data_IF_799802279834
#
_entry.id   IF_799802279834
#
_cell.length_a   1.000
_cell.length_b   1.000
_cell.length_c   1.000
_cell.angle_alpha   90.00
_cell.angle_beta   90.00
_cell.angle_gamma   90.00
#
_symmetry.space_group_name_H-M   'P 1'
#
loop_
_entity.id
_entity.type
_entity.pdbx_description
1 polymer ?
#
# COMPACT_ATOMS: atom_id res chain seq x y z
N UNK A 1 -1.02 -44.24 12.13
CA UNK A 1 -0.34 -45.80 12.90
C UNK A 1 -1.26 -46.81 12.65
N UNK A 2 -2.71 -46.99 13.58
CA UNK A 2 -3.47 -47.84 13.24
C UNK A 2 -3.86 -48.78 12.05
N UNK A 3 -3.94 -48.10 11.38
CA UNK A 3 -4.57 -48.35 9.29
C UNK A 3 -3.57 -48.69 8.88
N UNK A 4 -2.00 -48.24 8.91
CA UNK A 4 -0.79 -48.68 8.23
C UNK A 4 -1.18 -50.26 8.90
N UNK A 5 -1.08 -50.58 10.11
CA UNK A 5 -1.13 -52.17 10.65
C UNK A 5 -2.02 -52.59 10.52
N UNK A 6 -3.20 -52.44 9.76
CA UNK A 6 -4.77 -53.28 9.39
C UNK A 6 -4.25 -53.01 8.03
N UNK A 7 -3.48 -52.57 7.34
CA UNK A 7 -3.08 -53.19 5.72
C UNK A 7 -1.84 -53.87 6.30
N UNK A 8 -0.89 -53.83 6.43
CA UNK A 8 0.17 -55.14 7.08
C UNK A 8 -0.86 -56.46 7.49
N UNK A 9 -1.77 -56.61 8.78
CA UNK A 9 -2.15 -57.27 8.62
C UNK A 9 -3.03 -58.14 7.36
N UNK A 10 -3.98 -56.83 6.84
CA UNK A 10 -4.67 -57.23 5.63
C UNK A 10 -3.86 -58.38 4.50
N UNK A 11 -2.31 -57.81 4.14
CA UNK A 11 -1.44 -57.86 3.17
C UNK A 11 -1.19 -59.67 3.77
N UNK A 12 -0.79 -59.42 4.63
CA UNK A 12 -0.29 -60.72 5.52
C UNK A 12 -1.64 -61.94 5.98
N UNK A 13 -2.75 -61.94 5.98
CA UNK A 13 -3.56 -62.97 6.11
C UNK A 13 -3.82 -62.79 4.61
N UNK A 14 -4.18 -62.12 3.91
CA UNK A 14 -4.16 -62.24 2.06
C UNK A 14 -3.79 -63.59 1.75
N UNK A 15 -2.03 -63.26 1.92
CA UNK A 15 -0.35 -64.38 1.57
C UNK A 15 -0.55 -65.35 2.47
N UNK A 16 -1.09 -65.69 3.32
CA UNK A 16 -1.82 -66.75 4.06
C UNK A 16 -2.80 -67.49 3.86
N UNK A 17 -3.82 -67.07 3.37
CA UNK A 17 -5.12 -67.69 2.97
C UNK A 17 -4.84 -68.35 1.55
N UNK A 18 -4.04 -67.33 1.20
CA UNK A 18 -3.33 -67.53 -0.27
C UNK A 18 -2.38 -68.66 -0.47
N UNK A 19 -2.15 -68.90 0.35
CA UNK A 19 -0.57 -70.09 0.57
C UNK A 19 -1.60 -71.48 1.03
N UNK A 20 -2.19 -71.14 1.80
CA UNK A 20 -3.33 -71.90 2.12
C UNK A 20 -4.24 -72.80 1.37
N UNK A 21 -5.30 -71.85 0.36
CA UNK A 21 -5.50 -72.40 -0.74
C UNK A 21 -5.01 -73.06 -1.66
N UNK A 22 -3.60 -72.85 -2.21
CA UNK A 22 -2.75 -73.21 -2.88
C UNK A 22 -2.27 -74.65 -2.19
N UNK A 23 -2.13 -74.78 -0.89
CA UNK A 23 -1.54 -76.14 -0.07
C UNK A 23 -3.25 -76.95 -0.07
N UNK A 24 -4.10 -76.55 -0.07
CA UNK A 24 -5.56 -76.82 0.09
C UNK A 24 -5.99 -77.78 -1.13
N UNK A 25 -5.67 -76.97 -2.56
CA UNK A 25 -6.02 -77.76 -3.77
C UNK A 25 -4.87 -78.97 -3.95
N UNK A 26 -3.56 -78.67 -3.81
CA UNK A 26 -2.31 -79.66 -4.08
C UNK A 26 -2.54 -80.50 -2.98
N UNK A 27 -2.60 -80.73 -1.90
CA UNK A 27 -3.07 -81.54 -0.82
C UNK A 27 -4.02 -82.84 -1.45
N UNK A 28 -4.92 -82.29 -2.18
CA UNK A 28 -5.65 -83.38 -2.88
C UNK A 28 -4.78 -84.19 -3.81
N UNK A 29 -4.04 -83.52 -4.63
CA UNK A 29 -3.17 -83.74 -5.56
C UNK A 29 -1.94 -85.20 -5.24
N UNK A 30 -2.14 -85.67 -4.85
CA UNK A 30 -1.22 -86.99 -4.11
C UNK A 30 -0.07 -87.14 -5.38
N UNK A 31 0.64 -86.52 -5.43
CA UNK A 31 2.05 -86.97 -6.24
C UNK A 31 2.98 -88.08 -6.26
N UNK A 32 2.68 -88.63 -5.09
CA UNK A 32 3.49 -89.89 -5.20
C UNK A 32 2.79 -90.58 -4.13
N UNK A 33 2.15 -92.23 -4.90
CA UNK A 33 2.58 -93.66 -3.83
C UNK A 33 3.88 -94.14 -3.42
N UNK A 34 3.45 -94.19 -2.11
CA UNK A 34 4.98 -95.00 -1.57
C UNK A 34 4.56 -96.30 -1.74
N UNK A 35 4.82 -97.31 -2.98
CA UNK A 35 4.45 -98.87 -2.42
C UNK A 35 6.08 -99.18 -2.29
N UNK A 36 5.75 -100.81 -1.42
CA UNK A 36 6.82 -101.55 -0.70
C UNK A 36 7.98 -101.59 -1.60
N UNK A 37 7.84 -101.23 -2.67
CA UNK A 37 8.87 -101.88 -4.07
C UNK A 37 9.81 -100.16 -5.00
N UNK A 38 9.28 -98.85 -4.61
CA UNK A 38 9.79 -97.50 -4.77
C UNK A 38 8.35 -96.77 -5.14
N UNK A 39 9.29 -95.41 -5.64
CA UNK A 39 8.12 -94.11 -5.62
C UNK A 39 7.54 -94.44 -7.24
N UNK A 40 6.37 -94.96 -7.19
CA UNK A 40 4.97 -94.25 -8.81
C UNK A 40 4.61 -93.27 -8.45
N UNK A 41 5.33 -92.07 -9.44
CA UNK A 41 4.66 -91.02 -9.81
C UNK A 41 3.04 -91.30 -11.08
N UNK A 42 1.88 -90.97 -10.06
CA UNK A 42 0.77 -91.32 -11.16
C UNK A 42 0.74 -89.71 -11.83
N UNK A 43 1.27 -89.56 -12.72
CA UNK A 43 0.78 -88.45 -13.26
C UNK A 43 0.70 -88.72 -15.24
N UNK A 44 -0.22 -89.03 -15.45
CA UNK A 44 -0.10 -89.20 -17.47
C UNK A 44 -0.72 -88.35 -17.77
N UNK A 45 0.55 -87.58 -18.16
CA UNK A 45 0.79 -86.99 -19.34
C UNK A 45 0.16 -85.97 -19.75
N UNK A 46 -1.34 -85.47 -19.43
CA UNK A 46 -2.00 -83.89 -20.00
C UNK A 46 -2.95 -83.43 -18.84
N UNK A 47 -2.81 -81.81 -18.15
CA UNK A 47 -3.20 -81.38 -17.57
C UNK A 47 -2.21 -80.62 -16.43
N UNK A 48 -0.91 -80.92 -16.48
CA UNK A 48 -0.40 -80.05 -16.05
C UNK A 48 -0.20 -78.62 -15.76
N UNK A 49 -0.83 -78.10 -17.45
CA UNK A 49 -0.72 -76.73 -17.69
C UNK A 49 -2.12 -76.43 -17.35
N UNK A 50 -3.42 -76.74 -17.12
CA UNK A 50 -4.78 -76.59 -16.67
C UNK A 50 -4.41 -76.49 -14.91
N UNK A 51 -3.44 -77.45 -14.41
CA UNK A 51 -2.90 -76.58 -13.24
C UNK A 51 -2.39 -75.72 -12.71
N UNK A 52 -1.68 -75.71 -13.37
CA UNK A 52 -0.98 -74.51 -13.63
C UNK A 52 -0.96 -73.11 -13.62
N UNK A 53 -2.20 -72.90 -14.96
CA UNK A 53 -2.62 -71.58 -15.13
C UNK A 53 -3.07 -71.07 -13.42
N UNK A 54 -3.53 -71.25 -12.82
CA UNK A 54 -4.42 -71.00 -11.80
C UNK A 54 -3.63 -70.66 -10.77
N UNK A 55 -2.72 -71.06 -10.36
CA UNK A 55 -1.40 -71.22 -9.96
C UNK A 55 -0.49 -69.55 -10.60
N UNK A 56 -0.69 -69.33 -11.65
CA UNK A 56 0.29 -68.28 -12.14
C UNK A 56 -0.13 -66.52 -12.01
N UNK A 57 -1.51 -67.11 -12.53
CA UNK A 57 -2.68 -66.06 -12.58
C UNK A 57 -2.71 -65.83 -10.87
N UNK A 58 -2.98 -66.35 -10.26
CA UNK A 58 -3.07 -66.11 -8.62
C UNK A 58 -2.23 -65.48 -8.10
N UNK A 59 -1.13 -65.96 -8.86
CA UNK A 59 0.09 -65.27 -8.14
C UNK A 59 0.78 -63.64 -8.32
N UNK A 60 -0.48 -63.41 -9.66
CA UNK A 60 0.01 -62.32 -10.36
C UNK A 60 -1.41 -61.35 -10.12
N UNK A 61 -2.33 -62.14 -9.49
CA UNK A 61 -3.41 -61.37 -8.72
C UNK A 61 -3.09 -61.18 -7.43
N UNK A 62 -2.30 -61.80 -6.58
CA UNK A 62 -1.81 -61.21 -5.27
C UNK A 62 -0.74 -60.56 -5.08
N UNK A 63 0.08 -60.55 -6.39
CA UNK A 63 1.21 -59.10 -6.27
C UNK A 63 0.81 -58.76 -6.65
N UNK A 64 -0.01 -58.85 -7.90
CA UNK A 64 -0.56 -57.07 -7.99
C UNK A 64 -1.90 -56.28 -7.60
N UNK A 65 -2.66 -56.80 -6.61
CA UNK A 65 -3.32 -56.05 -6.10
C UNK A 65 -2.80 -55.35 -5.10
N UNK A 66 -1.76 -55.41 -4.34
CA UNK A 66 -0.92 -55.01 -2.99
C UNK A 66 -0.34 -53.96 -3.84
N UNK A 67 0.43 -54.05 -5.21
CA UNK A 67 1.03 -53.17 -5.83
C UNK A 67 0.09 -52.14 -6.23
N UNK A 68 -0.95 -51.76 -6.89
CA UNK A 68 -1.75 -51.40 -7.29
C UNK A 68 -2.39 -50.62 -6.14
N UNK A 69 -2.93 -51.21 -4.86
CA UNK A 69 -3.03 -50.34 -3.43
C UNK A 69 -1.92 -49.44 -2.97
N UNK A 70 -0.81 -49.95 -3.31
CA UNK A 70 0.42 -48.89 -2.33
C UNK A 70 0.48 -47.87 -3.76
N UNK A 71 0.76 -47.81 -5.07
CA UNK A 71 0.44 -46.76 -5.66
C UNK A 71 -0.64 -45.75 -5.46
N UNK A 72 -2.01 -46.17 -5.42
CA UNK A 72 -3.25 -45.68 -5.25
C UNK A 72 -2.85 -44.31 -3.87
N UNK A 73 -2.03 -45.41 -2.91
CA UNK A 73 -2.33 -44.80 -1.71
C UNK A 73 -0.83 -43.73 -1.88
N UNK A 74 0.38 -43.86 -2.18
CA UNK A 74 0.85 -42.74 -2.80
C UNK A 74 0.70 -41.73 -3.44
N UNK A 75 -0.08 -41.94 -4.22
CA UNK A 75 -0.94 -40.74 -5.24
C UNK A 75 -1.60 -39.64 -4.64
N UNK A 76 -2.98 -40.50 -3.97
CA UNK A 76 -2.86 -39.68 -2.84
C UNK A 76 -2.71 -39.09 -1.97
N UNK A 77 -1.70 -39.42 -1.67
CA UNK A 77 -0.89 -38.66 -0.27
C UNK A 77 -0.10 -37.48 -0.97
N UNK A 78 0.29 -37.82 -2.05
CA UNK A 78 0.93 -36.61 -2.68
C UNK A 78 0.02 -35.48 -2.93
N UNK A 79 -1.47 -35.60 -3.78
CA UNK A 79 -1.98 -34.92 -4.31
C UNK A 79 -2.50 -33.98 -3.04
N UNK A 80 -3.07 -34.85 -1.61
CA UNK A 80 -3.07 -34.05 -0.84
C UNK A 80 -1.98 -32.88 -0.11
N UNK A 81 -0.96 -33.76 -0.55
CA UNK A 81 0.45 -32.62 0.26
C UNK A 81 0.37 -31.36 -0.92
N UNK A 82 0.48 -31.83 -2.17
CA UNK A 82 0.07 -30.67 -3.38
C UNK A 82 -0.53 -29.41 -2.66
N UNK A 83 -2.13 -30.09 -2.54
CA UNK A 83 -3.23 -28.99 -2.21
C UNK A 83 -3.02 -28.49 -0.76
N UNK A 84 -2.35 -28.82 0.29
CA UNK A 84 -1.88 -28.56 1.27
C UNK A 84 -0.80 -27.18 0.87
N UNK A 85 -0.17 -27.36 0.11
CA UNK A 85 1.40 -26.59 -0.49
C UNK A 85 0.70 -25.62 -1.13
N UNK A 86 -0.25 -25.70 -2.37
CA UNK A 86 -1.11 -25.01 -2.73
C UNK A 86 -1.96 -23.37 -2.19
N UNK A 87 -2.70 -24.35 -0.59
CA UNK A 87 -3.27 -23.80 0.39
C UNK A 87 -2.28 -22.53 1.12
N UNK A 88 -1.38 -23.49 1.46
CA UNK A 88 -0.04 -22.31 2.19
C UNK A 88 0.32 -21.52 1.50
N UNK A 89 0.59 -21.53 -0.57
CA UNK A 89 0.90 -20.53 -0.71
C UNK A 89 0.09 -19.44 -1.23
N UNK A 90 -1.27 -19.69 -1.41
CA UNK A 90 -2.67 -19.02 -1.45
C UNK A 90 -2.70 -18.38 -0.13
N UNK A 91 -2.29 -18.78 0.63
CA UNK A 91 -2.58 -18.02 2.18
C UNK A 91 -1.97 -16.89 2.54
N UNK A 92 -0.39 -17.47 2.05
CA UNK A 92 0.56 -16.31 2.40
C UNK A 92 0.41 -15.14 1.06
N UNK A 93 0.17 -15.73 -0.08
CA UNK A 93 0.07 -14.36 -0.98
C UNK A 93 -1.45 -13.41 -0.56
N UNK A 94 -2.51 -14.17 0.27
CA UNK A 94 -3.40 -13.06 0.49
C UNK A 94 -3.09 -12.37 1.50
N UNK A 95 -1.97 -12.87 2.16
CA UNK A 95 -1.57 -11.93 3.87
C UNK A 95 -0.89 -10.96 3.35
N UNK A 96 0.21 -11.21 2.63
CA UNK A 96 1.17 -10.38 1.87
C UNK A 96 0.49 -8.90 0.99
N UNK A 97 -0.48 -9.70 0.16
CA UNK A 97 -1.54 -8.42 -0.41
C UNK A 97 -2.12 -7.56 0.30
N UNK A 98 -2.64 -8.86 1.54
CA UNK A 98 -3.50 -7.55 2.67
C UNK A 98 -2.47 -6.45 3.24
N UNK A 99 -1.33 -6.54 3.64
CA UNK A 99 -0.77 -5.79 4.38
C UNK A 99 0.18 -4.88 2.95
N UNK A 100 0.13 -4.91 2.21
CA UNK A 100 0.18 -4.31 1.02
C UNK A 100 -0.86 -3.20 0.48
N UNK A 101 -1.96 -3.72 1.15
CA UNK A 101 -3.20 -2.65 0.56
C UNK A 101 -3.04 -2.20 1.90
N UNK A 102 -3.01 -2.61 3.43
CA UNK A 102 -3.00 -1.42 4.24
C UNK A 102 -1.72 -0.75 4.21
N UNK A 103 -0.84 -1.25 4.23
CA UNK A 103 0.51 0.00 3.64
C UNK A 103 0.41 1.07 3.15
N UNK A 104 -0.20 0.66 2.07
CA UNK A 104 -0.61 1.49 0.59
C UNK A 104 -1.78 2.52 1.25
N UNK A 105 -3.15 2.18 1.88
CA UNK A 105 -3.66 2.61 2.47
C UNK A 105 -3.37 4.02 3.29
N UNK A 106 -2.46 3.34 4.31
CA UNK A 106 -1.49 4.16 5.45
C UNK A 106 -1.19 5.36 4.96
N UNK A 107 -0.22 5.04 3.55
CA UNK A 107 0.36 6.22 2.71
C UNK A 107 -0.55 7.08 1.86
N UNK A 108 -1.68 6.81 1.71
CA UNK A 108 -2.70 7.53 1.02
C UNK A 108 -3.59 8.48 1.84
N UNK A 109 -3.62 7.42 2.99
CA UNK A 109 -4.23 8.60 4.37
C UNK A 109 -3.59 9.78 4.77
N UNK A 110 -2.25 9.29 5.27
CA UNK A 110 -0.78 10.35 5.44
C UNK A 110 -0.70 10.88 4.24
N UNK A 111 -0.57 10.93 3.10
CA UNK A 111 -0.71 12.03 1.95
C UNK A 111 -1.75 12.86 1.83
N UNK A 112 -2.66 12.40 2.50
CA UNK A 112 -4.15 13.00 2.40
C UNK A 112 -4.21 14.21 3.79
N UNK A 113 -3.56 13.63 4.98
CA UNK A 113 -4.08 15.02 5.46
C UNK A 113 -2.58 16.03 5.48
N UNK A 114 -1.44 15.52 5.17
CA UNK A 114 -0.59 16.22 4.67
C UNK A 114 -0.98 17.85 3.56
N UNK A 115 -1.35 16.95 2.64
CA UNK A 115 -2.18 17.63 1.69
C UNK A 115 -3.15 18.82 2.40
N UNK A 116 -4.49 18.26 3.38
CA UNK A 116 -4.93 19.11 4.55
C UNK A 116 -4.52 20.47 5.11
N UNK A 117 -3.27 20.02 5.87
CA UNK A 117 -2.29 20.63 6.72
C UNK A 117 -1.70 21.61 6.06
N UNK A 118 -1.20 21.42 4.42
CA UNK A 118 -0.69 22.60 3.92
C UNK A 118 -1.47 23.52 3.20
N UNK A 119 -3.19 23.06 3.00
CA UNK A 119 -3.99 23.30 2.70
C UNK A 119 -4.38 25.08 3.91
N UNK A 120 -4.92 24.03 4.67
CA UNK A 120 -5.04 25.21 6.26
C UNK A 120 -4.01 25.99 6.36
N UNK A 121 -2.53 25.55 6.01
CA UNK A 121 -1.50 26.69 6.45
C UNK A 121 -1.33 27.98 5.18
N UNK A 122 -1.54 27.21 4.23
CA UNK A 122 -1.87 28.36 3.07
C UNK A 122 -2.58 29.33 3.27
N UNK A 123 -4.55 28.98 4.03
CA UNK A 123 -5.65 29.74 3.94
C UNK A 123 -5.14 30.32 5.31
N UNK A 124 -4.30 30.23 6.43
CA UNK A 124 -3.62 30.77 7.59
C UNK A 124 -2.50 31.83 6.63
N UNK A 125 -1.83 31.69 5.95
CA UNK A 125 -1.32 32.94 5.49
C UNK A 125 -1.55 33.39 4.77
N UNK A 126 -2.34 33.41 3.41
CA UNK A 126 -3.74 34.21 2.75
C UNK A 126 -4.22 35.17 3.43
N UNK A 127 -5.14 34.90 4.95
CA UNK A 127 -5.88 35.42 6.13
C UNK A 127 -4.84 36.30 6.70
N UNK A 128 -3.67 36.19 7.21
CA UNK A 128 -2.89 36.82 7.91
C UNK A 128 -2.30 37.73 6.71
N UNK A 129 -1.61 37.79 5.50
CA UNK A 129 -1.83 38.78 4.61
C UNK A 129 -2.96 39.55 3.73
N UNK A 130 -4.07 39.47 3.88
CA UNK A 130 -4.90 39.79 4.02
C UNK A 130 -5.21 40.80 5.02
N UNK A 131 -5.22 40.68 6.35
CA UNK A 131 -4.91 40.99 7.33
C UNK A 131 -3.74 42.82 7.32
N UNK A 132 -2.59 42.37 6.85
CA UNK A 132 -1.87 43.26 6.79
C UNK A 132 -1.65 44.22 5.46
N UNK A 133 -2.54 43.34 4.57
CA UNK A 133 -2.50 44.43 3.40
C UNK A 133 -4.16 45.59 3.76
N UNK A 134 -4.78 45.22 4.85
CA UNK A 134 -6.20 46.01 4.96
C UNK A 134 -5.26 47.09 6.40
N UNK A 135 -4.26 46.73 6.75
CA UNK A 135 -3.91 47.47 8.11
C UNK A 135 -2.85 48.30 7.05
N UNK A 136 -2.47 48.44 6.19
CA UNK A 136 -1.49 49.06 5.20
C UNK A 136 -2.37 49.99 4.48
N UNK A 137 -3.38 49.50 3.88
CA UNK A 137 -4.10 50.27 3.36
C UNK A 137 -4.84 51.07 4.09
N UNK A 138 -5.21 51.02 5.18
CA UNK A 138 -5.69 52.32 6.47
C UNK A 138 -4.64 53.00 6.86
N UNK A 139 -3.09 52.68 7.06
CA UNK A 139 -2.52 53.43 7.16
C UNK A 139 -1.78 54.46 6.51
N UNK A 140 -1.46 54.06 4.72
CA UNK A 140 -2.17 54.87 3.56
C UNK A 140 -2.98 56.25 3.24
N UNK A 141 -4.11 55.51 4.15
CA UNK A 141 -5.46 56.84 3.83
C UNK A 141 -4.93 57.93 5.30
N UNK A 142 -4.67 57.62 6.14
CA UNK A 142 -4.21 57.96 7.30
C UNK A 142 -3.23 59.34 6.79
N UNK A 143 -2.43 58.72 6.23
CA UNK A 143 -1.10 59.49 6.00
C UNK A 143 -1.79 60.41 4.51
N UNK A 144 -2.15 59.98 3.82
CA UNK A 144 -2.68 60.81 2.68
C UNK A 144 -4.01 61.86 3.19
N UNK A 145 -4.33 61.93 4.10
CA UNK A 145 -5.14 62.47 5.01
C UNK A 145 -4.00 63.41 5.48
N UNK A 146 -3.29 62.99 6.56
CA UNK A 146 -2.39 63.88 7.43
C UNK A 146 -1.78 64.95 6.28
N UNK A 147 -0.82 64.04 5.23
CA UNK A 147 -0.96 65.34 4.24
C UNK A 147 -1.54 66.05 3.35
N UNK A 148 -2.49 65.69 3.43
CA UNK A 148 -3.40 66.73 2.59
C UNK A 148 -3.96 68.11 3.60
N UNK A 149 -4.24 67.50 4.76
CA UNK A 149 -4.26 68.61 5.98
C UNK A 149 -3.20 69.62 5.93
N UNK A 150 -1.61 68.86 5.92
CA UNK A 150 -0.25 70.02 6.12
C UNK A 150 -0.59 70.89 4.87
N UNK A 151 -0.65 70.33 3.93
CA UNK A 151 -0.35 71.53 2.44
C UNK A 151 -1.63 72.49 2.52
N UNK A 152 -2.82 72.42 3.16
CA UNK A 152 -3.86 72.79 3.33
C UNK A 152 -3.59 74.17 4.19
N UNK A 153 -2.76 73.91 5.33
CA UNK A 153 -1.93 74.57 6.28
C UNK A 153 -0.91 75.03 5.70
N UNK A 154 0.27 74.74 5.20
CA UNK A 154 1.50 75.87 4.27
C UNK A 154 1.11 76.63 3.53
N UNK A 155 -0.51 76.01 2.48
CA UNK A 155 -0.77 77.03 1.77
C UNK A 155 -1.71 78.29 2.14
N UNK A 156 -2.09 78.21 3.56
CA UNK A 156 -2.99 79.30 4.59
C UNK A 156 -1.82 80.34 4.88
N UNK A 157 -0.29 79.46 5.25
CA UNK A 157 0.75 80.43 5.71
C UNK A 157 1.44 81.02 4.71
N UNK A 158 1.43 80.57 3.09
CA UNK A 158 1.79 80.84 2.29
C UNK A 158 1.06 82.46 1.85
N UNK A 159 -0.47 81.74 1.88
CA UNK A 159 -0.99 83.05 1.14
C UNK A 159 -1.18 84.28 2.35
N UNK A 160 -1.34 84.07 3.85
CA UNK A 160 -1.16 84.91 5.15
C UNK A 160 0.41 85.62 4.31
N UNK A 161 1.48 85.15 4.32
CA UNK A 161 3.15 85.65 4.17
C UNK A 161 3.28 86.66 2.87
N UNK A 162 2.46 86.32 1.76
CA UNK A 162 2.06 86.87 0.39
C UNK A 162 1.29 88.09 0.78
N UNK A 163 0.24 88.03 1.49
CA UNK A 163 -0.53 89.41 2.05
C UNK A 163 -0.19 90.88 2.67
N UNK A 164 1.10 89.59 3.80
CA UNK A 164 1.88 90.97 4.18
C UNK A 164 2.91 90.97 3.67
N UNK A 165 3.34 90.59 2.74
CA UNK A 165 4.18 90.88 1.80
C UNK A 165 4.13 92.29 0.99
N UNK A 166 2.63 92.22 0.49
CA UNK A 166 1.82 93.47 -0.22
C UNK A 166 1.25 94.34 0.59
N UNK A 167 1.37 94.24 1.65
CA UNK A 167 0.84 95.51 2.41
C UNK A 167 2.31 95.73 2.83
N UNK A 168 3.60 95.36 3.11
CA UNK A 168 4.70 95.86 3.89
C UNK A 168 5.27 96.96 2.46
N UNK A 169 5.19 96.24 0.90
CA UNK A 169 5.55 97.09 -0.04
C UNK A 169 4.58 98.34 -0.46
N UNK A 170 3.91 97.81 -0.33
CA UNK A 170 2.59 99.18 -0.39
C UNK A 170 2.75 100.39 0.27
N UNK A 171 2.59 99.89 1.88
CA UNK A 171 3.10 100.91 2.96
C UNK A 171 4.53 101.21 2.75
N UNK A 172 5.54 100.70 1.98
CA UNK A 172 7.05 101.11 1.74
C UNK A 172 7.05 102.20 0.36
N UNK A 173 6.27 101.58 -0.50
CA UNK A 173 5.77 102.71 -1.55
C UNK A 173 4.86 104.23 -1.14
N UNK A 174 4.25 103.90 0.01
CA UNK A 174 3.33 105.26 0.64
C UNK A 174 4.60 106.27 1.35
N UNK A 175 5.56 105.49 2.09
CA UNK A 175 6.31 105.65 3.03
C UNK A 175 7.26 107.37 1.51
N UNK A 176 7.74 106.21 0.90
CA UNK A 176 9.06 106.50 -0.29
C UNK A 176 8.10 107.59 -1.32
N UNK A 177 6.35 108.05 -1.21
CA UNK A 177 5.92 108.56 -1.82
C UNK A 177 5.52 110.18 -1.09
N UNK A 178 5.49 109.95 0.05
CA UNK A 178 5.26 111.36 1.21
C UNK A 178 6.95 111.47 1.44
N UNK A 179 8.00 111.00 1.12
CA UNK A 179 9.36 111.31 1.40
C UNK A 179 9.58 112.35 0.05
N UNK A 180 9.21 111.48 -0.84
CA UNK A 180 9.57 112.57 -1.91
C UNK A 180 8.72 113.73 -2.42
N UNK A 181 7.67 113.87 -1.72
CA UNK A 181 6.56 115.16 -1.60
C UNK A 181 7.45 116.43 -1.01
N UNK A 182 7.87 115.82 0.46
CA UNK A 182 8.33 116.35 1.82
C UNK A 182 9.77 117.09 1.40
N UNK A 183 10.33 116.28 0.55
CA UNK A 183 12.32 116.57 0.08
C UNK A 183 12.20 117.59 -0.66
N UNK A 184 10.95 118.07 -1.33
CA UNK A 184 10.63 119.17 -2.70
C UNK A 184 10.05 120.10 -1.87
N UNK A 185 9.59 120.45 -0.63
CA UNK A 185 9.37 121.18 0.20
C UNK A 185 10.04 122.02 1.01
N UNK A 186 11.50 121.69 0.96
CA UNK A 186 12.61 122.54 1.89
C UNK A 186 13.89 122.63 0.89
N UNK A 187 14.28 123.27 0.08
CA UNK A 187 16.03 123.18 -0.45
C UNK A 187 16.51 123.91 0.96
N UNK A 188 17.95 123.04 1.09
CA UNK A 188 18.53 123.52 2.08
C UNK A 188 19.21 125.04 2.23
N UNK A 189 18.35 126.14 2.53
CA UNK A 189 19.13 126.60 2.91
C UNK A 189 20.91 126.78 3.88
N UNK A 190 21.58 126.89 3.12
CA UNK A 190 23.12 127.16 3.18
C UNK A 190 23.37 128.54 3.88
N UNK A 191 23.65 128.44 5.52
CA UNK A 191 24.68 129.38 5.68
C UNK A 191 26.10 128.80 6.08
#
# INVERSE_FOLDING_TARGET
>A
MKWQIAWIAFIAACVLAFGWLIYAYFADLVLARSTAEGLEIIAPNRNLLDVLWPLVVAGALGSAIPAWSFIVWIFLRLRDEEREDERQRLKTALETAQQQLASAQAEAAAHQQGREWALRQREAALTQAERQVQQRQRQAEQAQQEAARQIEAAQARAEAAELRAQRATSAFHRVKRKSLLTGHLNPPTRT
#
